data_IF_241506713763
#
_entry.id   IF_241506713763
#
_cell.length_a   1.000
_cell.length_b   1.000
_cell.length_c   1.000
_cell.angle_alpha   90.00
_cell.angle_beta   90.00
_cell.angle_gamma   90.00
#
_symmetry.space_group_name_H-M   'P 1'
#
loop_
_entity.id
_entity.type
_entity.pdbx_description
1 polymer ?
#
# COMPACT_ATOMS: atom_id res chain seq x y z
N UNK A 1 -55.89 -3.88 65.02
CA UNK A 1 -54.91 -3.56 66.54
C UNK A 1 -53.76 -2.71 65.59
N UNK A 2 -53.66 -1.48 66.87
CA UNK A 2 -52.05 -0.75 66.40
C UNK A 2 -50.84 -1.23 66.08
N UNK A 3 -50.02 -0.15 65.67
CA UNK A 3 -49.39 0.63 64.92
C UNK A 3 -47.51 0.70 64.85
N UNK A 4 -47.50 1.49 64.32
CA UNK A 4 -46.58 2.84 64.24
C UNK A 4 -45.55 3.07 63.13
N UNK A 5 -45.59 4.32 62.18
CA UNK A 5 -45.02 5.54 62.31
C UNK A 5 -43.18 5.69 61.86
N UNK A 6 -43.01 6.51 61.09
CA UNK A 6 -43.08 8.10 60.37
C UNK A 6 -42.44 8.26 59.55
N UNK A 7 -42.55 9.24 58.25
CA UNK A 7 -42.27 10.20 57.80
C UNK A 7 -40.99 11.09 57.85
N UNK A 8 -40.65 11.47 56.89
CA UNK A 8 -41.31 12.78 55.67
C UNK A 8 -40.20 13.12 54.77
N UNK A 9 -40.28 13.42 53.50
CA UNK A 9 -40.44 15.07 52.48
C UNK A 9 -38.87 15.65 52.97
N UNK A 10 -38.84 16.55 51.98
CA UNK A 10 -38.59 17.06 50.79
C UNK A 10 -37.86 18.35 50.71
N UNK A 11 -36.96 18.60 49.20
CA UNK A 11 -37.00 19.16 47.86
C UNK A 11 -36.63 20.95 47.73
N UNK A 12 -36.20 21.11 46.66
CA UNK A 12 -35.54 22.45 46.41
C UNK A 12 -34.21 23.24 46.58
N UNK A 13 -33.50 23.60 45.07
CA UNK A 13 -32.14 24.11 45.69
C UNK A 13 -32.21 26.01 45.09
N UNK A 14 -30.76 26.50 44.84
CA UNK A 14 -30.89 27.89 44.06
C UNK A 14 -29.87 27.92 44.41
N UNK A 15 -28.58 28.35 43.27
CA UNK A 15 -27.66 29.57 42.53
C UNK A 15 -26.58 30.33 43.70
N UNK A 16 -25.38 30.09 42.80
CA UNK A 16 -23.53 30.12 43.15
C UNK A 16 -23.58 32.05 43.62
N UNK A 17 -22.54 31.96 44.08
CA UNK A 17 -20.93 32.64 43.20
C UNK A 17 -19.69 32.03 43.53
N UNK A 18 -18.75 32.35 42.64
CA UNK A 18 -17.37 32.62 42.29
C UNK A 18 -16.65 32.70 43.35
N UNK A 19 -15.43 32.03 43.91
CA UNK A 19 -14.35 32.29 44.06
C UNK A 19 -12.60 32.17 43.20
N UNK A 20 -11.72 33.02 42.80
CA UNK A 20 -10.41 32.69 42.92
C UNK A 20 -9.45 32.30 44.29
N UNK A 21 -8.57 31.89 43.55
CA UNK A 21 -7.47 30.88 44.74
C UNK A 21 -6.56 31.60 45.98
N UNK A 22 -6.05 30.98 47.00
CA UNK A 22 -5.32 31.35 47.64
C UNK A 22 -3.45 31.03 47.35
N UNK A 23 -3.09 31.74 46.75
CA UNK A 23 -1.33 31.29 46.78
C UNK A 23 -0.52 31.11 47.66
N UNK A 24 0.51 30.15 47.42
CA UNK A 24 1.25 29.86 48.65
C UNK A 24 1.05 28.80 49.60
N UNK A 25 1.82 27.39 49.18
CA UNK A 25 1.71 26.23 49.22
C UNK A 25 3.21 25.28 48.94
N UNK A 26 3.94 25.42 50.17
CA UNK A 26 5.54 24.30 50.09
C UNK A 26 5.98 23.37 48.87
N UNK A 27 7.37 23.35 48.73
CA UNK A 27 7.47 22.34 47.62
C UNK A 27 7.32 21.05 47.65
N UNK A 28 6.00 20.81 47.32
CA UNK A 28 5.72 19.03 47.24
C UNK A 28 7.56 18.72 46.81
N UNK A 29 7.53 17.53 47.37
CA UNK A 29 8.81 16.47 46.85
C UNK A 29 8.40 15.61 46.52
N UNK A 30 8.35 15.75 45.21
CA UNK A 30 7.92 14.67 43.65
C UNK A 30 9.08 13.53 44.24
N UNK A 31 8.60 12.72 44.51
CA UNK A 31 9.55 11.42 44.17
C UNK A 31 10.19 11.37 42.77
N UNK A 32 11.69 11.29 42.85
CA UNK A 32 12.26 10.95 41.58
C UNK A 32 11.95 9.88 40.87
N UNK A 33 11.21 8.92 40.29
CA UNK A 33 10.98 8.10 39.51
C UNK A 33 12.75 7.77 38.74
N UNK A 34 13.57 6.83 39.51
CA UNK A 34 14.76 6.41 39.06
C UNK A 34 14.06 5.41 37.66
N UNK A 35 14.47 6.52 36.71
CA UNK A 35 14.65 5.08 35.34
C UNK A 35 15.43 4.67 34.85
N UNK A 36 16.09 4.16 35.71
CA UNK A 36 17.45 2.94 35.49
C UNK A 36 16.79 1.68 35.04
N UNK A 37 16.01 1.73 33.79
CA UNK A 37 15.14 1.04 33.06
C UNK A 37 16.49 0.59 31.99
N UNK A 38 16.25 -0.68 31.65
CA UNK A 38 17.13 -1.36 30.76
C UNK A 38 17.10 -0.26 29.12
N UNK A 39 18.59 0.18 29.09
CA UNK A 39 17.98 0.65 27.90
C UNK A 39 17.63 -0.21 26.76
N UNK A 40 16.64 -0.52 26.01
CA UNK A 40 16.39 -1.67 25.22
C UNK A 40 17.26 -1.01 24.02
N UNK A 41 18.34 -1.98 23.53
CA UNK A 41 19.01 -1.80 22.44
C UNK A 41 18.06 -1.73 21.32
N UNK A 42 17.48 -0.46 20.62
CA UNK A 42 16.91 -0.24 19.44
C UNK A 42 17.91 -0.70 18.48
N UNK A 43 18.19 -1.77 18.37
CA UNK A 43 18.24 -2.70 16.88
C UNK A 43 17.24 -2.35 15.91
N UNK A 44 17.01 -0.97 16.17
CA UNK A 44 16.24 -0.34 14.95
C UNK A 44 16.37 -0.80 13.81
N UNK A 45 15.83 -2.03 13.65
CA UNK A 45 15.60 -2.57 11.96
C UNK A 45 14.90 -1.45 11.44
N UNK A 46 15.78 -0.41 10.70
CA UNK A 46 15.52 1.06 9.84
C UNK A 46 14.05 0.47 8.72
N UNK A 47 13.11 0.81 9.26
CA UNK A 47 11.95 0.78 8.62
C UNK A 47 12.19 1.62 7.69
N UNK A 48 12.29 0.93 6.31
CA UNK A 48 12.72 1.66 5.10
C UNK A 48 11.42 2.21 4.77
N UNK A 49 11.56 3.54 4.86
CA UNK A 49 10.15 4.34 4.75
C UNK A 49 10.00 4.78 3.31
N UNK A 50 9.35 3.70 2.66
CA UNK A 50 9.02 3.88 0.98
C UNK A 50 7.82 4.70 0.51
N UNK A 51 7.95 5.07 -0.57
CA UNK A 51 6.92 6.42 -0.64
C UNK A 51 5.98 5.70 -1.58
N UNK A 52 4.85 5.59 -1.66
CA UNK A 52 3.82 4.87 -2.07
C UNK A 52 2.30 6.00 -3.04
N UNK A 53 2.85 5.95 -4.24
CA UNK A 53 1.68 6.82 -5.14
C UNK A 53 0.90 6.07 -5.90
N UNK A 54 -0.68 6.34 -5.53
CA UNK A 54 -1.47 5.53 -6.42
C UNK A 54 -2.32 6.47 -7.27
N UNK A 55 -2.73 6.26 -8.28
CA UNK A 55 -3.64 7.26 -9.24
C UNK A 55 -5.40 7.07 -8.44
N UNK A 56 -5.89 8.19 -8.64
CA UNK A 56 -7.50 7.84 -8.05
C UNK A 56 -8.40 6.32 -8.54
N UNK A 57 -7.89 6.19 -9.68
CA UNK A 57 -8.50 4.44 -10.21
C UNK A 57 -8.05 3.36 -9.61
N UNK A 58 -6.79 3.42 -8.91
CA UNK A 58 -5.65 2.38 -8.72
C UNK A 58 -4.71 1.58 -9.48
N UNK A 59 -4.85 1.80 -10.79
CA UNK A 59 -5.02 1.25 -12.04
C UNK A 59 -3.29 1.51 -11.89
N UNK A 60 -2.68 2.56 -11.27
CA UNK A 60 -0.99 2.61 -11.16
C UNK A 60 -0.47 2.84 -9.75
N UNK A 61 0.41 2.36 -9.37
CA UNK A 61 0.78 2.63 -7.95
C UNK A 61 2.14 2.52 -8.40
N UNK A 62 3.05 3.62 -8.15
CA UNK A 62 4.53 3.74 -7.53
C UNK A 62 4.80 3.77 -6.41
N UNK A 63 5.88 2.69 -6.53
CA UNK A 63 6.54 2.41 -4.95
C UNK A 63 8.11 3.23 -5.10
N UNK A 64 8.20 3.25 -4.61
CA UNK A 64 9.90 3.92 -4.36
C UNK A 64 10.44 3.68 -2.69
N UNK A 65 11.68 2.66 -2.94
CA UNK A 65 12.08 2.21 -1.26
C UNK A 65 13.81 2.38 -1.60
N UNK A 66 14.10 3.43 -0.98
CA UNK A 66 15.57 3.25 -0.76
C UNK A 66 16.20 4.19 -2.63
N UNK A 67 16.65 3.18 -2.95
CA UNK A 67 17.15 3.46 -4.53
C UNK A 67 16.55 2.80 -5.49
N UNK A 68 15.51 1.30 -5.41
CA UNK A 68 14.13 0.78 -6.10
C UNK A 68 13.16 1.63 -5.98
N UNK A 69 13.16 1.39 -7.47
CA UNK A 69 11.83 2.19 -8.11
C UNK A 69 11.04 0.97 -8.63
N UNK A 70 9.93 0.87 -8.32
CA UNK A 70 8.61 0.09 -8.69
C UNK A 70 7.41 0.80 -9.12
N UNK A 71 6.77 0.59 -10.45
CA UNK A 71 5.67 0.88 -11.60
C UNK A 71 4.88 -0.21 -11.55
N UNK A 72 3.83 -0.26 -10.83
CA UNK A 72 2.98 -1.40 -10.95
C UNK A 72 1.27 -1.00 -11.67
N UNK A 73 1.18 -1.45 -13.07
CA UNK A 73 0.19 -1.42 -13.52
C UNK A 73 -0.70 -2.36 -13.22
N UNK A 74 -2.03 -1.78 -13.24
CA UNK A 74 -3.29 -3.08 -13.16
C UNK A 74 -3.40 -3.87 -14.92
N UNK A 75 -3.42 -4.68 -14.99
CA UNK A 75 -3.46 -5.81 -15.99
C UNK A 75 -4.84 -5.16 -16.93
N UNK A 76 -6.03 -5.12 -16.19
CA UNK A 76 -6.94 -4.63 -16.88
C UNK A 76 -7.05 -3.25 -17.83
N UNK A 77 -5.94 -2.58 -17.19
CA UNK A 77 -5.88 -1.05 -18.06
C UNK A 77 -4.59 -1.27 -18.97
N UNK A 78 -4.32 -1.91 -18.94
CA UNK A 78 -3.14 -2.56 -20.11
C UNK A 78 -3.94 -2.87 -21.46
N UNK A 79 -4.30 -3.65 -21.03
CA UNK A 79 -4.77 -5.12 -22.01
C UNK A 79 -6.46 -5.22 -22.00
N UNK A 80 -6.55 -5.80 -23.24
CA UNK A 80 -8.36 -5.82 -22.86
C UNK A 80 -8.43 -7.11 -22.38
N UNK A 81 -9.61 -7.58 -22.09
CA UNK A 81 -9.33 -9.14 -21.45
C UNK A 81 -9.35 -10.13 -22.05
N UNK A 82 -8.97 -10.81 -21.69
CA UNK A 82 -7.43 -12.23 -22.15
C UNK A 82 -6.84 -11.41 -22.69
N UNK A 83 -6.34 -10.64 -23.27
CA UNK A 83 -5.09 -10.25 -24.41
C UNK A 83 -4.13 -9.79 -23.76
N UNK A 84 -3.12 -9.69 -24.96
CA UNK A 84 -1.82 -8.84 -24.64
C UNK A 84 -1.42 -7.96 -25.24
N UNK A 85 -2.91 -7.33 -26.61
CA UNK A 85 -2.61 -6.07 -26.78
C UNK A 85 -3.21 -4.94 -26.32
N UNK A 86 -1.90 -4.01 -26.12
CA UNK A 86 -2.16 -2.98 -25.25
C UNK A 86 -3.42 -2.33 -25.62
N UNK A 87 -4.18 -1.57 -24.89
CA UNK A 87 -5.07 -0.35 -25.28
C UNK A 87 -4.73 1.11 -25.26
N UNK A 88 -5.50 1.59 -25.45
CA UNK A 88 -5.18 3.22 -26.10
C UNK A 88 -4.86 4.16 -24.92
N UNK A 89 -5.34 3.78 -23.46
CA UNK A 89 -5.46 3.81 -22.58
C UNK A 89 -4.12 3.64 -21.87
N UNK A 90 -3.66 2.56 -22.20
CA UNK A 90 -2.29 1.80 -21.98
C UNK A 90 -1.26 2.85 -22.33
N UNK A 91 -0.92 3.07 -23.63
CA UNK A 91 -0.03 3.86 -24.39
C UNK A 91 0.10 5.26 -23.52
N UNK A 92 -1.01 5.38 -22.84
CA UNK A 92 -0.79 7.22 -22.57
C UNK A 92 -0.24 6.84 -21.16
N UNK A 93 -0.48 6.16 -20.27
CA UNK A 93 0.28 5.52 -18.51
C UNK A 93 1.42 5.17 -19.11
N UNK A 94 2.23 4.35 -20.24
CA UNK A 94 3.39 4.00 -20.50
C UNK A 94 4.15 5.36 -21.17
N UNK A 95 3.67 5.90 -21.71
CA UNK A 95 4.53 7.46 -21.91
C UNK A 95 5.01 7.98 -20.42
N UNK A 96 3.99 8.14 -19.92
CA UNK A 96 4.56 8.45 -18.60
C UNK A 96 5.08 7.80 -17.58
N UNK A 97 5.24 6.48 -17.76
CA UNK A 97 6.48 5.45 -17.34
C UNK A 97 7.84 6.37 -18.01
N UNK A 98 7.45 6.25 -19.38
CA UNK A 98 8.71 6.44 -20.36
C UNK A 98 9.53 7.35 -19.78
N UNK A 99 8.88 8.41 -19.51
CA UNK A 99 9.38 9.84 -18.63
C UNK A 99 10.07 10.03 -17.54
N UNK A 100 9.95 8.97 -16.60
CA UNK A 100 10.44 8.56 -15.39
C UNK A 100 11.58 7.73 -15.83
N UNK A 101 11.41 6.76 -16.41
CA UNK A 101 12.71 5.83 -17.21
C UNK A 101 13.57 6.90 -17.75
N UNK A 102 13.15 7.93 -18.92
CA UNK A 102 14.20 8.64 -19.51
C UNK A 102 15.55 8.79 -18.38
N UNK A 103 14.40 9.78 -17.11
CA UNK A 103 15.66 10.95 -16.03
C UNK A 103 15.84 9.88 -14.78
N UNK A 104 15.69 8.53 -15.06
CA UNK A 104 15.91 7.75 -13.67
C UNK A 104 16.73 6.66 -13.85
N UNK A 105 16.40 6.15 -14.86
CA UNK A 105 16.85 4.86 -15.72
C UNK A 105 17.89 4.70 -16.92
N UNK A 106 18.46 5.86 -16.66
CA UNK A 106 19.59 6.24 -17.78
C UNK A 106 20.47 5.18 -17.93
N UNK A 107 20.70 4.21 -18.65
CA UNK A 107 22.51 3.23 -18.30
C UNK A 107 21.65 2.15 -17.40
N UNK A 108 20.46 2.14 -17.09
CA UNK A 108 20.76 0.97 -16.00
C UNK A 108 19.51 -0.22 -16.31
N UNK A 109 19.62 -1.50 -15.84
CA UNK A 109 18.69 -2.52 -16.45
C UNK A 109 17.18 -2.25 -15.80
N UNK A 110 16.08 -2.01 -16.83
CA UNK A 110 15.02 -1.86 -15.96
C UNK A 110 14.45 -3.82 -15.72
N UNK A 111 13.68 -4.05 -15.26
CA UNK A 111 12.80 -5.31 -15.13
C UNK A 111 11.53 -4.94 -15.52
N UNK A 112 10.96 -6.20 -16.56
CA UNK A 112 9.15 -5.96 -16.62
C UNK A 112 8.72 -7.73 -16.21
N UNK A 113 7.96 -7.20 -15.02
CA UNK A 113 7.40 -8.63 -14.30
C UNK A 113 5.95 -8.50 -14.46
N UNK A 114 4.98 -9.54 -15.40
CA UNK A 114 4.18 -10.08 -15.49
C UNK A 114 3.32 -10.91 -14.49
N UNK A 115 2.57 -10.72 -14.47
CA UNK A 115 1.60 -11.12 -13.37
C UNK A 115 -0.13 -11.69 -13.96
N UNK A 116 -0.46 -13.11 -12.94
CA UNK A 116 -2.18 -13.20 -13.38
C UNK A 116 -2.60 -13.38 -12.06
N UNK A 117 -4.12 -13.57 -12.02
CA UNK A 117 -4.53 -14.48 -11.42
C UNK A 117 -4.36 -15.94 -10.97
N UNK A 118 -5.25 -16.63 -9.84
CA UNK A 118 -5.05 -17.71 -9.28
C UNK A 118 -6.10 -18.87 -10.82
N UNK A 119 -6.82 -18.29 -11.82
CA UNK A 119 -7.43 -18.55 -12.55
C UNK A 119 -7.16 -19.30 -13.85
N UNK A 120 -7.46 -20.33 -14.53
CA UNK A 120 -6.79 -21.37 -15.24
C UNK A 120 -5.64 -22.05 -14.75
N UNK A 121 -4.95 -22.43 -15.54
CA UNK A 121 -3.85 -23.63 -15.59
C UNK A 121 -2.57 -22.95 -15.45
N UNK A 122 -1.79 -22.95 -14.58
CA UNK A 122 -0.05 -22.67 -14.39
C UNK A 122 0.51 -22.59 -15.54
N UNK A 123 0.62 -23.33 -16.90
CA UNK A 123 1.48 -23.06 -18.08
C UNK A 123 0.55 -21.90 -18.65
N UNK A 124 -0.96 -22.15 -18.77
CA UNK A 124 -1.24 -21.01 -19.06
C UNK A 124 -1.11 -19.43 -18.97
N UNK A 125 -0.89 -19.98 -17.60
CA UNK A 125 -0.72 -18.12 -16.91
C UNK A 125 0.48 -17.75 -17.18
N UNK A 126 1.58 -18.87 -16.81
CA UNK A 126 3.33 -18.60 -17.18
C UNK A 126 3.37 -18.08 -18.73
N UNK A 127 2.39 -18.56 -19.87
CA UNK A 127 2.80 -17.94 -21.21
C UNK A 127 1.89 -16.61 -21.07
N UNK A 128 0.67 -16.23 -20.55
CA UNK A 128 -0.28 -14.79 -21.03
C UNK A 128 0.97 -13.85 -20.09
N UNK A 129 1.22 -14.00 -19.18
CA UNK A 129 2.21 -13.07 -18.05
C UNK A 129 3.69 -12.78 -18.68
N UNK A 130 3.96 -13.73 -19.02
CA UNK A 130 5.38 -13.50 -20.02
C UNK A 130 5.12 -12.67 -21.72
N UNK A 131 3.79 -13.02 -22.60
CA UNK A 131 3.40 -12.06 -23.45
C UNK A 131 2.80 -10.62 -23.27
N UNK A 132 2.56 -10.56 -21.77
CA UNK A 132 2.27 -8.92 -21.36
C UNK A 132 3.18 -8.20 -21.33
N UNK A 133 3.85 -8.98 -20.31
CA UNK A 133 5.24 -8.17 -20.21
C UNK A 133 6.10 -7.94 -21.31
N UNK A 134 6.27 -9.02 -22.07
CA UNK A 134 6.99 -8.86 -23.23
C UNK A 134 6.27 -7.41 -24.33
N UNK A 135 5.02 -7.29 -24.47
CA UNK A 135 3.89 -6.40 -25.13
C UNK A 135 4.31 -4.80 -24.72
N UNK A 136 4.57 -5.11 -23.14
CA UNK A 136 4.96 -3.58 -22.29
C UNK A 136 6.80 -3.28 -22.96
N UNK A 137 7.44 -4.17 -22.59
CA UNK A 137 8.97 -4.06 -23.27
C UNK A 137 8.80 -3.81 -24.50
N UNK A 138 8.01 -3.81 -25.56
CA UNK A 138 8.23 -3.40 -26.65
C UNK A 138 7.40 -2.02 -27.07
N UNK A 139 6.60 -2.17 -26.26
CA UNK A 139 6.21 0.11 -26.50
C UNK A 139 7.20 0.82 -25.67
N UNK A 140 7.73 0.05 -24.76
CA UNK A 140 8.68 1.27 -24.17
C UNK A 140 10.36 1.13 -24.81
N UNK A 141 10.54 0.60 -25.44
CA UNK A 141 11.93 0.51 -25.77
C UNK A 141 11.48 0.85 -27.07
N UNK A 142 10.42 1.41 -27.66
CA UNK A 142 10.40 2.28 -28.80
C UNK A 142 10.23 4.22 -28.20
N UNK A 143 9.90 3.95 -26.63
CA UNK A 143 9.96 5.55 -25.91
C UNK A 143 11.08 5.68 -25.58
N UNK A 144 11.78 4.89 -25.16
CA UNK A 144 12.71 5.19 -24.73
C UNK A 144 14.30 4.26 -25.14
N UNK A 145 14.55 5.04 -26.09
CA UNK A 145 15.89 3.91 -26.29
C UNK A 145 17.30 4.20 -25.84
N UNK A 146 18.01 3.08 -25.75
CA UNK A 146 18.97 3.08 -25.29
C UNK A 146 18.86 2.66 -23.64
N UNK A 147 17.55 2.13 -23.15
CA UNK A 147 17.10 1.33 -21.75
C UNK A 147 17.24 -0.07 -22.12
N UNK A 148 18.02 -1.00 -21.16
CA UNK A 148 18.30 -2.20 -21.39
C UNK A 148 16.41 -2.79 -20.63
N UNK A 149 16.38 -3.77 -21.20
CA UNK A 149 14.91 -4.17 -20.73
C UNK A 149 15.11 -5.76 -19.65
N UNK A 150 14.71 -6.42 -19.60
CA UNK A 150 14.90 -7.95 -18.93
C UNK A 150 13.37 -8.15 -18.90
N UNK A 151 12.48 -9.41 -18.92
CA UNK A 151 11.16 -9.48 -19.18
C UNK A 151 10.85 -10.82 -18.73
N UNK A 152 10.06 -10.97 -17.93
CA UNK A 152 9.65 -11.99 -16.63
C UNK A 152 8.23 -12.37 -17.02
N UNK A 153 7.71 -13.58 -17.43
CA UNK A 153 6.15 -13.88 -16.54
C UNK A 153 6.34 -15.05 -15.65
N UNK A 154 5.87 -14.29 -14.56
CA UNK A 154 5.46 -15.25 -13.50
C UNK A 154 4.41 -15.97 -13.24
N UNK A 155 3.21 -16.16 -13.73
CA UNK A 155 1.88 -16.60 -13.74
C UNK A 155 1.21 -15.75 -13.05
N UNK A 156 0.93 -17.02 -11.77
CA UNK A 156 0.01 -17.11 -10.45
C UNK A 156 1.03 -16.63 -9.68
N UNK A 157 2.28 -16.64 -9.34
CA UNK A 157 2.87 -16.55 -8.07
C UNK A 157 3.42 -15.28 -7.44
N UNK A 158 3.63 -15.39 -6.61
CA UNK A 158 3.88 -13.97 -5.85
C UNK A 158 2.85 -12.95 -5.72
N UNK A 159 1.23 -13.45 -5.46
CA UNK A 159 0.07 -12.74 -4.95
C UNK A 159 0.18 -11.57 -4.11
N UNK A 160 -0.05 -10.24 -4.68
CA UNK A 160 -0.05 -9.48 -3.88
C UNK A 160 -1.75 -9.04 -2.64
N UNK A 161 -2.99 -9.83 -3.19
CA UNK A 161 -4.07 -10.34 -2.42
C UNK A 161 -4.26 -11.53 -2.60
N UNK A 162 -4.71 -12.22 -1.50
CA UNK A 162 -5.85 -13.57 -1.69
C UNK A 162 -6.37 -13.54 -2.99
N UNK A 163 -6.33 -14.60 -3.62
CA UNK A 163 -7.10 -14.98 -4.74
C UNK A 163 -8.49 -15.37 -3.93
N UNK A 164 -8.89 -16.11 -3.19
CA UNK A 164 -10.16 -16.72 -2.47
C UNK A 164 -10.16 -15.76 -1.28
N UNK A 165 -11.37 -15.74 -0.40
CA UNK A 165 -11.71 -15.81 0.50
C UNK A 165 -11.78 -16.80 2.01
N UNK A 166 -11.55 -16.27 3.28
CA UNK A 166 -11.37 -16.63 4.36
C UNK A 166 -11.87 -18.17 4.00
N UNK A 167 -13.50 -18.20 3.63
CA UNK A 167 -14.24 -19.02 3.36
C UNK A 167 -14.33 -20.15 2.24
N UNK A 168 -12.71 -19.93 1.76
CA UNK A 168 -12.48 -20.86 0.12
C UNK A 168 -13.21 -20.04 -1.22
N UNK A 169 -14.47 -18.94 -1.08
CA UNK A 169 -15.03 -18.46 -1.77
C UNK A 169 -13.89 -17.53 -2.67
N UNK A 170 -14.93 -17.36 -3.99
CA UNK A 170 -13.95 -16.20 -4.78
C UNK A 170 -13.50 -15.07 -4.41
N UNK A 171 -12.59 -14.64 -4.83
CA UNK A 171 -12.28 -13.30 -4.30
C UNK A 171 -11.68 -12.24 -5.61
N UNK A 172 -13.16 -11.48 -6.18
CA UNK A 172 -12.39 -10.60 -7.86
C UNK A 172 -11.57 -9.74 -7.15
N UNK A 173 -11.50 -9.44 -5.82
CA UNK A 173 -11.03 -7.81 -5.67
C UNK A 173 -9.42 -8.14 -5.73
N UNK A 174 -8.75 -9.22 -4.72
CA UNK A 174 -7.81 -9.83 -4.84
C UNK A 174 -7.09 -10.27 -5.90
N UNK A 175 -8.34 -11.17 -6.98
CA UNK A 175 -7.67 -11.53 -8.23
C UNK A 175 -7.06 -10.33 -9.33
N UNK A 176 -8.32 -9.13 -9.21
CA UNK A 176 -7.90 -8.00 -9.77
C UNK A 176 -6.43 -7.58 -9.56
N UNK A 177 -6.20 -7.04 -8.44
CA UNK A 177 -4.47 -6.53 -8.03
C UNK A 177 -3.55 -8.04 -8.09
N UNK A 178 -3.89 -8.66 -8.46
CA UNK A 178 -2.49 -9.69 -8.93
C UNK A 178 -2.66 -9.75 -10.36
N UNK A 179 -3.76 -9.59 -11.05
CA UNK A 179 -3.43 -9.18 -12.38
C UNK A 179 -2.43 -7.91 -12.81
N UNK A 180 -1.15 -7.85 -12.81
CA UNK A 180 -0.76 -6.73 -12.83
C UNK A 180 0.85 -7.23 -13.45
N UNK A 181 1.36 -5.95 -14.43
CA UNK A 181 2.70 -5.48 -14.51
C UNK A 181 3.48 -4.75 -13.79
N UNK A 182 4.68 -5.30 -13.20
CA UNK A 182 5.97 -4.41 -12.29
C UNK A 182 6.58 -3.82 -13.43
N UNK A 183 7.28 -2.83 -13.42
CA UNK A 183 8.43 -2.38 -14.05
C UNK A 183 9.29 -1.97 -12.68
N UNK A 184 10.69 -1.99 -12.72
CA UNK A 184 11.23 -2.24 -11.55
C UNK A 184 12.97 -1.42 -12.59
N UNK A 185 13.26 -0.63 -11.30
CA UNK A 185 14.86 -0.30 -12.13
C UNK A 185 15.61 0.52 -10.65
N UNK A 186 16.53 0.66 -10.53
CA UNK A 186 17.55 1.51 -9.92
C UNK A 186 17.56 2.83 -10.06
N UNK A 187 17.19 3.72 -8.99
CA UNK A 187 17.06 5.55 -9.11
C UNK A 187 18.15 6.03 -9.34
#
# INVERSE_FOLDING_TARGET
MYRSLSAAAALLGLLSPTQPPPEGGEPVTAPVIDLSGKVLDANGKVLDIGERISNLDESVTDETRGTQRRIIFAADVLFAFDKATLTGKARSRLRQAAESLRKEAAGKEVKIDGYTDAKGSGSYNLELSQRRAQAVRDALGELVPGVTFTVAGHGEADPVAPNALPDGGDNPKGRAKNRRVEISFTR
#
